data_IF_094774756471
#
_entry.id   IF_094774756471
#
_cell.length_a   1.000
_cell.length_b   1.000
_cell.length_c   1.000
_cell.angle_alpha   90.00
_cell.angle_beta   90.00
_cell.angle_gamma   90.00
#
_symmetry.space_group_name_H-M   'P 1'
#
loop_
_entity.id
_entity.type
_entity.pdbx_description
1 polymer ?
#
# COMPACT_ATOMS: atom_id res chain seq x y z
N UNK A 1 -17.27 -9.69 -11.37
CA UNK A 1 -16.06 -9.79 -11.59
C UNK A 1 -15.81 -7.82 -11.52
N UNK A 2 -15.74 -7.28 -10.90
CA UNK A 2 -15.79 -5.88 -10.44
C UNK A 2 -14.84 -5.60 -10.72
N UNK A 3 -14.21 -4.91 -11.84
CA UNK A 3 -12.75 -4.23 -12.25
C UNK A 3 -13.21 -2.61 -11.38
N UNK A 4 -12.38 -2.13 -10.52
CA UNK A 4 -12.75 -0.89 -9.81
C UNK A 4 -11.70 -0.50 -10.65
N UNK A 5 -12.72 0.80 -10.98
CA UNK A 5 -12.29 2.05 -11.93
C UNK A 5 -11.63 3.52 -11.50
N UNK A 6 -10.53 2.61 -11.77
CA UNK A 6 -9.73 4.23 -11.71
C UNK A 6 -8.99 5.23 -12.17
N UNK A 7 -10.02 5.42 -13.40
CA UNK A 7 -9.96 6.23 -14.59
C UNK A 7 -9.27 7.56 -14.15
N UNK A 8 -8.23 8.03 -14.92
CA UNK A 8 -7.57 9.35 -14.27
C UNK A 8 -6.98 9.39 -12.79
N UNK A 9 -6.57 8.36 -11.90
CA UNK A 9 -5.42 8.39 -11.14
C UNK A 9 -4.20 8.63 -11.46
N UNK A 10 -3.21 9.97 -11.50
CA UNK A 10 -1.95 9.37 -11.55
C UNK A 10 -1.03 8.36 -11.20
N UNK A 11 -0.55 7.59 -11.91
CA UNK A 11 0.68 7.15 -11.38
C UNK A 11 1.93 7.45 -11.17
N UNK A 12 1.93 7.46 -9.88
CA UNK A 12 3.35 8.18 -9.26
C UNK A 12 4.28 8.01 -9.72
N UNK A 13 4.33 6.14 -10.38
CA UNK A 13 6.06 5.49 -10.75
C UNK A 13 5.78 6.01 -12.39
N UNK A 14 4.97 5.91 -13.45
CA UNK A 14 4.84 7.07 -14.74
C UNK A 14 4.81 8.68 -14.92
N UNK A 15 3.97 9.09 -13.67
CA UNK A 15 3.59 10.04 -13.73
C UNK A 15 2.46 10.40 -14.82
N UNK A 16 1.94 9.53 -15.90
CA UNK A 16 0.93 9.30 -16.52
C UNK A 16 -0.25 8.96 -15.72
N UNK A 17 -1.42 9.18 -16.07
CA UNK A 17 -3.17 9.12 -16.26
C UNK A 17 -2.76 7.38 -16.37
N UNK A 18 -3.36 6.45 -15.21
CA UNK A 18 -3.94 4.92 -15.48
C UNK A 18 -5.02 5.22 -16.47
N UNK A 19 -4.53 4.54 -17.54
CA UNK A 19 -5.36 4.24 -18.91
C UNK A 19 -6.48 3.20 -18.64
N UNK A 20 -7.97 3.67 -18.80
CA UNK A 20 -9.01 2.80 -18.92
C UNK A 20 -9.02 1.36 -18.70
N UNK A 21 -7.79 1.36 -19.58
CA UNK A 21 -7.44 -0.38 -19.92
C UNK A 21 -5.99 -0.92 -19.26
N UNK A 22 -5.59 -0.07 -18.38
CA UNK A 22 -4.28 -0.73 -17.47
C UNK A 22 -4.66 -1.35 -16.33
N UNK A 23 -4.18 -2.26 -16.29
CA UNK A 23 -4.60 -3.61 -15.16
C UNK A 23 -3.83 -3.39 -13.96
N UNK A 24 -4.30 -3.09 -12.84
CA UNK A 24 -3.67 -2.42 -11.38
C UNK A 24 -3.96 -3.96 -10.80
N UNK A 25 -3.56 -3.91 -9.98
CA UNK A 25 -3.53 -5.43 -9.14
C UNK A 25 -2.37 -4.41 -7.45
N UNK A 26 -3.55 -5.12 -6.65
CA UNK A 26 -3.25 -5.03 -4.85
C UNK A 26 -2.64 -5.89 -4.70
N UNK A 27 -1.07 -6.16 -3.60
CA UNK A 27 -0.48 -6.68 -3.56
C UNK A 27 -0.05 -6.61 -1.90
N UNK A 28 -0.11 -8.16 -0.96
CA UNK A 28 -0.12 -7.69 0.08
C UNK A 28 1.41 -8.68 0.13
N UNK A 29 1.89 -8.23 1.86
CA UNK A 29 3.20 -8.28 1.83
C UNK A 29 3.97 -9.61 2.20
N UNK A 30 2.87 -10.70 2.22
CA UNK A 30 2.89 -12.40 1.99
C UNK A 30 2.77 -12.55 0.57
N UNK A 31 2.45 -11.53 -0.28
CA UNK A 31 2.60 -12.05 -1.89
C UNK A 31 4.36 -11.74 -2.11
N UNK A 32 5.58 -11.38 -1.49
CA UNK A 32 6.49 -10.64 -1.55
C UNK A 32 7.76 -11.90 -1.18
N UNK A 33 8.37 -12.36 -1.88
CA UNK A 33 9.19 -11.85 -3.05
C UNK A 33 7.87 -11.51 -4.32
N UNK A 34 8.02 -10.47 -5.03
CA UNK A 34 6.80 -10.33 -6.05
C UNK A 34 7.43 -10.44 -7.19
N UNK A 35 7.05 -11.91 -7.93
CA UNK A 35 7.54 -12.42 -9.19
C UNK A 35 5.89 -12.01 -10.10
N UNK A 36 6.49 -11.70 -11.58
CA UNK A 36 5.71 -11.57 -12.70
C UNK A 36 6.36 -12.58 -13.94
N UNK A 37 5.49 -13.57 -14.02
CA UNK A 37 3.71 -13.99 -13.77
C UNK A 37 3.77 -14.49 -12.61
N UNK A 38 2.79 -14.39 -11.30
CA UNK A 38 2.50 -14.72 -10.18
C UNK A 38 2.43 -16.78 -10.37
N UNK A 39 2.74 -17.24 -9.45
CA UNK A 39 2.83 -18.91 -9.46
C UNK A 39 1.67 -19.10 -9.75
N UNK A 40 0.65 -18.84 -9.39
CA UNK A 40 -1.13 -19.70 -9.73
C UNK A 40 -2.01 -18.85 -11.17
N UNK A 41 -0.91 -18.33 -11.84
CA UNK A 41 -1.75 -18.02 -12.88
C UNK A 41 -0.70 -18.97 -14.36
N UNK A 42 -1.77 -19.62 -14.55
CA UNK A 42 -1.34 -20.32 -15.93
C UNK A 42 -1.20 -19.40 -17.25
N UNK A 43 -0.59 -19.04 -17.48
CA UNK A 43 -0.21 -17.70 -18.27
C UNK A 43 1.39 -18.35 -18.54
N UNK A 44 0.86 -19.92 -19.21
CA UNK A 44 2.77 -19.94 -19.87
C UNK A 44 2.47 -19.49 -21.15
N UNK A 45 3.61 -18.67 -21.66
CA UNK A 45 4.32 -18.04 -22.96
C UNK A 45 3.53 -16.37 -23.23
N UNK A 46 3.77 -15.28 -21.97
CA UNK A 46 3.72 -14.50 -22.00
C UNK A 46 5.45 -13.99 -22.65
N UNK A 47 6.06 -14.06 -20.78
CA UNK A 47 7.43 -13.32 -20.79
C UNK A 47 8.08 -14.09 -19.57
N UNK A 48 9.69 -13.69 -19.80
CA UNK A 48 10.37 -14.64 -18.30
C UNK A 48 9.89 -13.80 -17.30
N UNK A 49 9.93 -14.86 -16.05
CA UNK A 49 9.83 -14.84 -14.90
C UNK A 49 10.47 -13.50 -14.24
N UNK A 50 10.37 -12.20 -14.09
CA UNK A 50 10.70 -11.31 -13.35
C UNK A 50 10.65 -10.43 -12.01
N UNK A 51 12.12 -10.43 -11.15
CA UNK A 51 11.77 -9.79 -10.19
C UNK A 51 11.06 -8.54 -9.93
N UNK A 52 9.77 -7.83 -8.74
CA UNK A 52 9.90 -6.33 -9.42
C UNK A 52 10.19 -6.25 -7.79
N UNK A 53 10.85 -5.27 -7.40
CA UNK A 53 11.45 -4.80 -6.16
C UNK A 53 10.48 -3.72 -5.81
N UNK A 54 9.29 -4.01 -5.30
CA UNK A 54 8.20 -3.63 -5.15
C UNK A 54 7.75 -2.61 -3.82
N UNK A 55 8.70 -3.73 -2.57
CA UNK A 55 8.97 -3.79 -1.22
C UNK A 55 10.06 -2.63 -0.88
N UNK A 56 10.29 -1.70 -2.18
CA UNK A 56 11.10 -0.44 -1.88
C UNK A 56 10.31 1.04 -2.62
N UNK A 57 9.73 0.78 -3.06
CA UNK A 57 8.83 1.75 -3.82
C UNK A 57 7.42 1.90 -3.49
N UNK A 58 6.94 0.64 -3.07
CA UNK A 58 5.62 0.65 -2.64
C UNK A 58 4.42 0.16 -4.43
N UNK A 59 4.93 0.62 -4.97
CA UNK A 59 4.00 0.13 -6.25
C UNK A 59 5.21 0.15 -7.55
N UNK A 60 4.71 -0.76 -8.25
CA UNK A 60 6.06 -1.13 -9.40
C UNK A 60 5.03 -1.55 -11.41
N UNK A 61 5.34 -0.87 -12.17
CA UNK A 61 4.88 -1.96 -13.38
C UNK A 61 5.92 -2.65 -13.30
N UNK A 62 5.49 -3.95 -14.49
CA UNK A 62 5.71 -4.95 -15.28
C UNK A 62 6.53 -4.51 -16.12
N UNK A 63 7.75 -4.98 -16.76
CA UNK A 63 8.15 -4.55 -17.96
C UNK A 63 7.46 -5.23 -19.22
N UNK A 64 6.97 -6.03 -19.12
CA UNK A 64 5.97 -6.48 -20.04
C UNK A 64 4.86 -7.38 -20.15
N UNK A 65 4.23 -7.20 -18.82
CA UNK A 65 2.92 -7.08 -19.12
C UNK A 65 1.90 -5.91 -18.92
N UNK A 66 2.82 -4.45 -18.49
CA UNK A 66 2.23 -3.16 -18.31
C UNK A 66 1.52 -3.44 -17.40
N UNK A 67 1.41 -4.27 -16.40
CA UNK A 67 0.35 -4.52 -14.88
C UNK A 67 1.07 -3.65 -14.15
N UNK A 68 0.11 -2.47 -13.64
CA UNK A 68 0.40 -1.72 -11.99
C UNK A 68 0.25 -2.46 -10.63
N UNK A 69 1.32 -2.59 -10.17
CA UNK A 69 1.33 -3.84 -8.72
C UNK A 69 1.44 -2.44 -7.66
N UNK A 70 0.52 -2.47 -6.91
CA UNK A 70 0.49 -1.23 -5.59
C UNK A 70 0.79 -2.48 -4.08
N UNK A 71 1.44 -2.40 -3.57
CA UNK A 71 2.06 -2.76 -2.07
C UNK A 71 0.71 -2.16 -1.28
N UNK A 72 -0.01 -2.62 -0.57
CA UNK A 72 -0.48 -2.30 0.91
C UNK A 72 -0.04 -2.61 1.87
N UNK A 73 0.11 -1.31 2.57
CA UNK A 73 0.32 -0.87 3.91
C UNK A 73 -0.28 -2.29 4.58
N UNK A 74 0.82 -2.83 5.85
CA UNK A 74 0.14 -3.92 6.54
C UNK A 74 -0.34 -3.22 7.54
N UNK A 75 -1.33 -3.94 8.47
CA UNK A 75 -1.80 -3.80 9.23
C UNK A 75 -1.20 -4.20 10.87
N UNK A 76 -1.70 -3.20 12.21
CA UNK A 76 -1.11 -4.16 13.32
C UNK A 76 -1.92 -5.27 13.88
N UNK A 77 -1.76 -6.12 13.38
CA UNK A 77 -2.87 -7.36 13.80
C UNK A 77 -2.82 -8.49 12.80
N UNK A 78 -2.25 -7.79 11.48
CA UNK A 78 -1.74 -9.11 10.69
C UNK A 78 -0.75 -10.11 10.55
N UNK A 79 -1.32 -11.57 9.89
CA UNK A 79 0.20 -12.04 10.43
C UNK A 79 1.09 -12.23 9.57
N UNK A 80 2.37 -12.00 10.63
CA UNK A 80 3.75 -11.49 9.99
C UNK A 80 3.90 -13.00 9.01
N UNK A 81 4.60 -12.38 7.60
CA UNK A 81 4.48 -13.34 6.75
C UNK A 81 5.82 -13.76 7.10
N UNK A 82 6.62 -15.36 6.46
CA UNK A 82 7.80 -15.69 6.52
C UNK A 82 8.41 -14.72 5.33
N UNK A 83 9.73 -14.07 5.40
CA UNK A 83 10.47 -13.40 4.58
C UNK A 83 11.20 -13.75 3.85
N UNK A 84 11.12 -14.07 2.46
CA UNK A 84 11.89 -14.47 1.83
C UNK A 84 13.65 -14.08 1.29
N UNK A 85 13.79 -12.77 1.82
CA UNK A 85 15.27 -11.81 2.15
C UNK A 85 15.45 -10.97 3.23
N UNK A 86 16.41 -10.56 4.13
CA UNK A 86 16.07 -9.27 4.92
C UNK A 86 15.91 -7.99 4.35
N UNK A 87 15.97 -8.14 3.35
CA UNK A 87 15.56 -6.49 2.48
C UNK A 87 14.13 -6.19 2.93
N UNK A 88 13.10 -7.41 2.19
CA UNK A 88 11.76 -7.31 2.54
C UNK A 88 11.24 -7.31 4.20
N UNK A 89 12.33 -7.79 4.57
CA UNK A 89 12.25 -8.03 6.18
C UNK A 89 12.24 -6.21 6.81
N UNK A 90 13.15 -5.71 6.35
CA UNK A 90 13.55 -4.43 6.80
C UNK A 90 12.64 -3.47 6.17
N UNK A 91 12.38 -4.01 4.90
CA UNK A 91 11.26 -3.04 4.72
C UNK A 91 9.59 -2.95 4.93
N UNK A 92 9.01 -4.33 5.71
CA UNK A 92 7.86 -4.49 6.14
C UNK A 92 7.77 -4.17 7.51
N UNK A 93 9.16 -3.74 8.48
CA UNK A 93 9.16 -3.08 9.21
C UNK A 93 8.96 -2.06 9.61
N UNK A 94 9.42 -1.39 8.79
CA UNK A 94 9.25 0.04 8.45
C UNK A 94 7.78 0.46 7.86
N UNK A 95 7.36 -0.31 7.02
CA UNK A 95 5.83 0.02 6.77
C UNK A 95 5.40 -0.19 8.06
N UNK A 96 5.21 -1.32 8.69
CA UNK A 96 4.76 -1.68 10.07
C UNK A 96 4.55 -0.19 10.93
N UNK A 97 6.06 0.19 11.17
CA UNK A 97 5.89 1.34 12.04
C UNK A 97 5.68 2.58 11.75
N UNK A 98 5.21 2.73 9.66
CA UNK A 98 4.09 3.82 9.46
C UNK A 98 2.86 3.50 9.48
N UNK A 99 2.07 2.35 9.59
CA UNK A 99 1.05 2.14 9.91
C UNK A 99 0.25 2.47 11.03
N UNK A 100 1.71 2.06 12.09
CA UNK A 100 1.28 2.75 13.60
C UNK A 100 1.15 4.31 14.04
N UNK A 101 1.75 4.72 13.62
CA UNK A 101 1.89 5.96 13.54
C UNK A 101 0.21 6.60 13.37
N UNK A 102 0.38 6.56 11.79
CA UNK A 102 -1.19 7.02 11.69
C UNK A 102 -2.24 6.24 12.19
N UNK A 103 -2.72 4.92 12.63
CA UNK A 103 -3.36 4.53 13.86
C UNK A 103 -3.30 5.48 15.13
N UNK A 104 -2.26 6.13 15.41
CA UNK A 104 -2.08 7.10 16.76
C UNK A 104 -2.43 8.18 16.99
N UNK A 105 -2.71 9.01 15.55
CA UNK A 105 -3.61 9.94 15.44
C UNK A 105 -4.42 10.45 16.47
N UNK A 106 -4.66 11.43 17.61
CA UNK A 106 -5.84 11.68 17.98
C UNK A 106 -6.57 12.26 18.08
N UNK A 107 -8.12 11.24 17.63
CA UNK A 107 -9.67 12.19 17.13
C UNK A 107 -9.53 13.49 18.37
N UNK A 108 -9.93 14.61 17.39
CA UNK A 108 -9.67 15.75 17.54
C UNK A 108 -10.74 15.89 18.87
N UNK A 109 -10.07 15.83 20.03
CA UNK A 109 -11.06 16.41 21.41
C UNK A 109 -11.68 17.35 21.35
N UNK A 110 -12.80 17.73 21.32
CA UNK A 110 -13.55 19.02 21.41
C UNK A 110 -13.23 19.28 22.60
N UNK A 111 -12.15 20.50 22.76
CA UNK A 111 -12.05 21.19 24.34
C UNK A 111 -13.17 22.16 24.29
N UNK A 112 -14.42 21.70 24.83
CA UNK A 112 -15.02 22.39 25.80
C UNK A 112 -14.52 23.22 26.89
N UNK A 113 -14.57 24.47 26.50
CA UNK A 113 -13.66 25.14 27.65
C UNK A 113 -14.92 25.67 29.18
N UNK A 114 -15.00 25.52 29.85
CA UNK A 114 -15.56 25.39 31.23
C UNK A 114 -16.16 27.12 31.02
N UNK A 115 -17.46 27.38 31.37
CA UNK A 115 -17.46 28.64 31.48
C UNK A 115 -17.56 29.37 32.59
N UNK A 116 -16.46 30.22 33.05
CA UNK A 116 -16.19 30.77 34.14
C UNK A 116 -17.36 31.90 34.42
N UNK A 117 -17.88 31.69 36.02
CA UNK A 117 -18.78 32.84 36.29
C UNK A 117 -18.21 33.54 36.80
N UNK A 118 -18.04 34.65 36.73
CA UNK A 118 -17.74 35.61 37.68
C UNK A 118 -18.36 36.12 38.57
N UNK A 119 -18.38 35.98 39.66
CA UNK A 119 -18.78 36.57 41.27
C UNK A 119 -18.35 37.93 40.99
N UNK A 120 -19.25 38.82 41.19
CA UNK A 120 -19.08 40.34 41.44
C UNK A 120 -19.35 40.22 42.72
N UNK A 121 -18.38 40.74 43.90
CA UNK A 121 -17.81 41.51 45.01
C UNK A 121 -19.05 42.94 44.91
N UNK A 122 -19.40 42.84 46.37
CA UNK A 122 -20.48 44.34 46.78
C UNK A 122 -19.57 45.33 47.13
#
# INVERSE_FOLDING_TARGET
MTTQKLDGVIDPVSGRPVGASERIREISWTDLPLGCPMPDRSLWDVHPRVYLPIHLSGRERCPYCSTLYVLRDPQPGDAVPAFANAQIEQCYQRALARSMRHASTPLPVTLTAPSAHSGRLS
#
